data_IF_776622243491
#
_entry.id   IF_776622243491
#
_cell.length_a   1.000
_cell.length_b   1.000
_cell.length_c   1.000
_cell.angle_alpha   90.00
_cell.angle_beta   90.00
_cell.angle_gamma   90.00
#
_symmetry.space_group_name_H-M   'P 1'
#
loop_
_entity.id
_entity.type
_entity.pdbx_description
1 polymer ?
#
# COMPACT_ATOMS: atom_id res chain seq x y z
N UNK A 1 3.49 -17.10 24.49
CA UNK A 1 2.20 -16.09 23.68
C UNK A 1 1.89 -17.09 22.17
N UNK A 2 1.26 -17.90 21.81
CA UNK A 2 1.17 -18.22 20.30
C UNK A 2 1.73 -17.58 19.15
N UNK A 3 2.26 -17.99 18.53
CA UNK A 3 2.82 -16.54 17.37
C UNK A 3 1.45 -16.16 16.66
N UNK A 4 1.53 -14.59 16.80
CA UNK A 4 0.74 -14.13 16.05
C UNK A 4 0.96 -13.00 15.19
N UNK A 5 0.50 -13.08 13.92
CA UNK A 5 0.55 -11.76 12.65
C UNK A 5 -0.04 -10.75 13.12
N UNK A 6 0.74 -10.13 12.98
CA UNK A 6 0.45 -8.54 13.19
C UNK A 6 0.05 -7.72 12.04
N UNK A 7 -1.04 -7.25 11.71
CA UNK A 7 -1.21 -6.06 10.83
C UNK A 7 -1.36 -4.58 11.45
N UNK A 8 -0.54 -3.89 10.99
CA UNK A 8 -0.40 -2.35 11.47
C UNK A 8 -0.84 -1.28 10.30
N UNK A 9 -2.23 -0.59 10.43
CA UNK A 9 -1.95 0.48 9.25
C UNK A 9 -1.31 1.54 9.47
N UNK A 10 -0.25 2.16 8.75
CA UNK A 10 0.79 3.14 9.09
C UNK A 10 0.13 4.65 8.57
N UNK A 11 -0.77 4.23 7.31
CA UNK A 11 -1.52 5.45 6.70
C UNK A 11 -2.66 4.67 6.02
N UNK A 12 -3.81 6.34 6.22
CA UNK A 12 -4.94 5.94 5.63
C UNK A 12 -5.49 7.21 5.16
N UNK A 13 -4.79 8.23 4.51
CA UNK A 13 -4.78 9.25 3.16
C UNK A 13 -4.82 9.10 1.97
N UNK A 14 -5.58 9.62 0.75
CA UNK A 14 -4.63 9.48 -0.62
C UNK A 14 -3.67 9.61 -0.89
N UNK A 15 -2.72 9.13 -1.59
CA UNK A 15 -1.09 10.01 -2.16
C UNK A 15 -0.43 10.91 -1.73
N UNK A 16 -1.26 12.02 -1.19
CA UNK A 16 -0.76 13.19 -1.39
C UNK A 16 -0.35 13.76 0.66
N UNK A 17 -1.26 12.49 1.18
CA UNK A 17 -1.08 12.46 2.31
C UNK A 17 -2.41 13.69 3.37
N UNK A 18 -2.30 14.20 4.55
CA UNK A 18 -2.90 15.66 5.11
C UNK A 18 -1.51 15.64 5.99
N UNK A 19 -1.14 16.91 5.99
CA UNK A 19 -1.24 18.00 4.65
C UNK A 19 -1.11 17.80 3.58
N UNK A 20 -1.57 17.96 2.35
CA UNK A 20 -1.08 17.93 0.83
C UNK A 20 -0.25 18.97 0.67
N UNK A 21 0.91 19.06 0.05
CA UNK A 21 1.70 19.61 -0.50
C UNK A 21 0.82 20.61 -1.40
N UNK A 22 1.37 22.06 -1.29
CA UNK A 22 0.52 23.19 -1.67
C UNK A 22 -1.32 23.22 -1.73
N UNK A 23 -1.22 22.84 -0.67
CA UNK A 23 -3.17 22.70 -0.25
C UNK A 23 -2.95 23.93 1.01
N UNK A 24 -4.30 24.86 0.90
CA UNK A 24 -4.37 25.66 1.57
C UNK A 24 -6.16 25.51 2.16
N UNK A 25 -6.30 24.00 1.89
CA UNK A 25 -7.91 23.60 2.52
C UNK A 25 -7.79 23.87 3.97
N UNK A 26 -8.81 24.00 4.95
CA UNK A 26 -9.08 24.13 6.26
C UNK A 26 -8.19 23.14 6.87
N UNK A 27 -8.38 21.69 6.29
CA UNK A 27 -8.14 20.26 6.92
C UNK A 27 -6.76 19.91 6.79
N UNK A 28 -6.42 20.90 5.73
CA UNK A 28 -4.38 20.95 5.61
C UNK A 28 -4.11 22.16 6.73
N UNK A 29 -4.71 23.04 6.66
CA UNK A 29 -4.12 24.17 7.56
C UNK A 29 -4.00 23.97 8.98
N UNK A 30 -5.14 22.88 9.16
CA UNK A 30 -5.37 23.00 10.87
C UNK A 30 -4.38 21.32 11.11
N UNK A 31 -3.99 20.66 10.15
CA UNK A 31 -3.07 19.87 10.38
C UNK A 31 -1.68 20.26 10.37
N UNK A 32 -1.16 21.24 9.71
CA UNK A 32 0.23 22.06 9.76
C UNK A 32 0.16 22.51 10.91
N UNK A 33 -1.09 23.33 12.05
CA UNK A 33 -0.66 23.61 13.33
C UNK A 33 -0.92 22.51 14.65
N UNK A 34 -1.93 21.14 14.13
CA UNK A 34 -1.94 20.00 15.17
C UNK A 34 -1.11 19.24 14.65
N UNK A 35 -0.42 18.55 14.85
CA UNK A 35 0.48 17.06 14.37
C UNK A 35 -0.35 15.76 14.76
N UNK A 36 -1.62 15.95 15.22
CA UNK A 36 -2.28 14.71 16.08
C UNK A 36 -3.41 14.75 14.40
N UNK A 37 -3.40 15.83 13.51
CA UNK A 37 -4.74 15.94 12.41
C UNK A 37 -3.68 15.53 11.30
N UNK A 38 -2.22 15.09 11.23
CA UNK A 38 -1.68 14.48 10.42
C UNK A 38 -1.97 13.01 9.73
N UNK A 39 -2.49 12.33 8.27
CA UNK A 39 -2.95 11.47 8.31
C UNK A 39 -1.53 11.19 6.64
N UNK A 40 -0.86 10.34 6.96
CA UNK A 40 0.14 9.25 5.87
C UNK A 40 -0.79 8.87 5.08
N UNK A 41 -0.20 8.84 3.84
CA UNK A 41 -0.78 8.39 2.31
C UNK A 41 -0.83 7.14 2.92
N UNK A 42 -1.35 6.20 2.45
CA UNK A 42 -2.11 4.36 2.39
C UNK A 42 -0.40 3.67 2.65
N UNK A 43 -0.31 2.90 3.41
CA UNK A 43 0.33 2.00 4.02
C UNK A 43 0.05 0.89 5.03
N UNK A 44 0.34 -0.21 4.66
CA UNK A 44 0.11 -1.34 5.74
C UNK A 44 1.86 -1.67 6.02
N UNK A 45 2.07 -2.40 7.74
CA UNK A 45 2.96 -3.33 7.65
C UNK A 45 2.60 -4.23 8.59
N UNK A 46 3.09 -5.46 8.31
CA UNK A 46 2.54 -6.92 8.47
C UNK A 46 4.13 -7.57 9.18
N UNK A 47 3.96 -7.96 10.61
CA UNK A 47 4.90 -8.85 11.34
C UNK A 47 4.09 -10.16 11.34
N UNK A 48 5.49 -10.70 10.78
CA UNK A 48 5.13 -12.67 10.65
C UNK A 48 5.34 -12.93 12.15
N UNK A 49 4.89 -14.23 12.26
CA UNK A 49 5.17 -15.49 13.53
C UNK A 49 6.80 -15.33 13.90
N UNK A 50 7.58 -15.40 12.84
CA UNK A 50 8.69 -15.60 12.71
C UNK A 50 9.52 -14.25 12.99
N UNK A 51 8.82 -12.69 13.34
CA UNK A 51 9.19 -11.91 13.62
C UNK A 51 9.79 -11.22 12.42
N UNK A 52 9.46 -11.39 11.59
CA UNK A 52 9.85 -10.81 10.12
C UNK A 52 8.95 -9.93 10.13
N UNK A 53 8.97 -8.48 9.08
CA UNK A 53 8.73 -7.02 8.98
C UNK A 53 8.52 -7.01 7.64
N UNK A 54 6.80 -6.71 7.33
CA UNK A 54 6.91 -6.42 5.86
C UNK A 54 6.12 -5.42 5.56
N UNK A 55 6.19 -4.69 4.39
CA UNK A 55 5.94 -3.45 4.40
C UNK A 55 4.95 -3.61 2.53
N UNK A 56 3.84 -3.07 3.08
CA UNK A 56 3.08 -2.61 1.92
C UNK A 56 2.59 -0.83 1.53
N UNK A 57 3.31 -0.80 0.38
CA UNK A 57 3.44 0.32 -0.17
C UNK A 57 4.55 1.01 0.50
N UNK A 58 5.17 2.17 -0.09
CA UNK A 58 6.51 2.69 -0.03
C UNK A 58 6.21 4.65 -0.34
N UNK A 59 5.49 4.76 0.49
CA UNK A 59 4.85 6.09 0.75
C UNK A 59 6.16 7.34 0.58
N UNK A 60 5.70 8.72 0.21
CA UNK A 60 7.15 9.52 0.67
C UNK A 60 7.25 10.19 2.01
N UNK A 61 6.74 9.56 3.19
CA UNK A 61 6.62 9.53 4.64
C UNK A 61 7.27 7.97 4.92
N UNK A 62 7.85 7.37 4.19
CA UNK A 62 8.80 5.97 5.05
C UNK A 62 8.92 6.30 6.52
N UNK A 63 9.84 7.30 6.84
CA UNK A 63 10.85 7.69 7.64
C UNK A 63 9.46 7.84 9.10
N UNK A 64 8.63 8.21 8.68
CA UNK A 64 7.74 8.71 9.92
C UNK A 64 6.59 7.42 10.09
N UNK A 65 6.34 6.56 9.54
CA UNK A 65 5.49 5.31 9.15
C UNK A 65 6.62 4.10 9.58
N UNK A 66 7.72 3.95 9.30
CA UNK A 66 8.48 3.25 10.07
C UNK A 66 8.98 3.76 11.52
N UNK A 67 8.71 4.70 12.06
CA UNK A 67 9.22 5.08 12.87
C UNK A 67 7.86 4.79 14.06
N UNK A 68 6.74 4.99 12.95
CA UNK A 68 4.96 4.68 13.80
C UNK A 68 4.98 3.04 14.01
N UNK A 69 5.22 2.43 13.26
CA UNK A 69 5.41 1.15 12.93
C UNK A 69 6.59 0.27 13.96
N UNK A 70 7.71 0.93 14.74
CA UNK A 70 8.88 0.54 15.28
C UNK A 70 7.94 0.76 17.20
N UNK A 71 7.14 2.03 17.19
CA UNK A 71 6.59 2.12 18.69
C UNK A 71 7.52 2.49 19.18
N UNK A 72 6.82 2.88 20.97
CA UNK A 72 7.83 3.42 21.81
C UNK A 72 8.61 2.58 22.74
N UNK A 73 8.89 1.34 21.86
CA UNK A 73 9.70 -0.20 22.50
C UNK A 73 11.32 0.71 22.79
N UNK A 74 11.71 0.06 24.11
CA UNK A 74 12.62 0.99 25.37
C UNK A 74 13.96 1.14 24.12
N UNK A 75 14.35 -0.06 23.43
CA UNK A 75 15.75 0.55 22.40
C UNK A 75 15.79 1.75 21.50
N UNK A 76 14.67 1.83 21.18
CA UNK A 76 14.04 2.89 19.56
C UNK A 76 14.75 2.66 18.74
N UNK A 77 14.77 1.73 18.22
CA UNK A 77 15.58 0.91 16.76
C UNK A 77 14.17 1.18 15.75
N UNK A 78 14.46 1.49 15.08
CA UNK A 78 13.79 2.20 13.70
C UNK A 78 14.49 0.71 12.68
N UNK A 79 13.72 -0.34 12.26
CA UNK A 79 14.27 -1.61 11.45
C UNK A 79 14.06 -1.13 9.91
N UNK A 80 14.70 -2.04 8.98
CA UNK A 80 14.51 -1.69 7.77
C UNK A 80 13.56 -2.97 7.43
N UNK A 81 12.30 -2.99 6.93
CA UNK A 81 11.77 -4.01 6.32
C UNK A 81 12.47 -5.16 5.38
N UNK A 82 11.70 -6.58 6.09
CA UNK A 82 12.25 -7.58 5.39
C UNK A 82 11.91 -7.58 3.71
N UNK A 83 10.80 -7.07 3.51
CA UNK A 83 10.30 -7.21 2.07
C UNK A 83 9.28 -6.00 2.29
N UNK A 84 8.68 -5.36 1.18
CA UNK A 84 8.21 -4.61 0.64
C UNK A 84 6.84 -5.27 -0.66
N UNK A 85 5.38 -5.20 -0.67
CA UNK A 85 4.60 -5.03 -1.37
C UNK A 85 4.06 -4.04 -1.93
N UNK A 86 3.64 -4.29 -3.47
CA UNK A 86 3.01 -2.82 -4.18
C UNK A 86 2.35 -2.96 -4.65
N UNK A 87 1.21 -2.15 -4.57
CA UNK A 87 -0.43 -2.59 -5.40
C UNK A 87 -0.89 -2.14 -6.88
N UNK A 88 0.18 -0.78 -6.76
CA UNK A 88 -0.11 -0.43 -8.13
C UNK A 88 1.14 0.98 -8.05
N UNK A 89 1.05 1.55 -8.99
CA UNK A 89 2.13 2.67 -9.24
C UNK A 89 2.13 4.50 -9.23
N UNK A 90 0.92 4.23 -9.05
CA UNK A 90 0.33 5.87 -8.61
C UNK A 90 1.83 6.55 -7.01
N UNK A 91 2.42 7.79 -7.32
CA UNK A 91 3.31 8.39 -6.67
C UNK A 91 3.06 7.90 -5.38
N UNK A 92 1.85 8.17 -4.71
CA UNK A 92 1.38 7.90 -3.06
C UNK A 92 2.14 6.47 -2.88
N UNK A 93 2.25 5.98 -3.50
CA UNK A 93 2.46 4.29 -3.40
C UNK A 93 3.90 4.00 -3.61
N UNK A 94 4.80 4.78 -4.41
CA UNK A 94 6.16 4.65 -4.67
C UNK A 94 7.25 5.51 -4.43
N UNK A 95 6.54 6.54 -4.29
CA UNK A 95 7.49 7.88 -4.03
C UNK A 95 8.78 7.54 -3.12
N UNK A 96 8.30 7.05 -2.34
CA UNK A 96 9.30 6.55 -1.10
C UNK A 96 10.58 5.77 -1.30
N UNK A 97 10.83 4.80 -2.57
CA UNK A 97 11.37 4.06 -3.05
C UNK A 97 12.94 4.28 -3.14
N UNK A 98 13.17 5.39 -3.57
CA UNK A 98 14.79 5.73 -3.42
C UNK A 98 15.57 6.23 -1.87
N UNK A 99 14.51 6.00 -1.18
CA UNK A 99 14.72 5.82 0.34
C UNK A 99 15.94 4.80 0.68
N UNK A 100 15.98 3.57 -0.66
CA UNK A 100 16.76 2.13 -0.61
C UNK A 100 17.88 2.74 -1.22
N UNK A 101 18.04 3.60 -1.71
CA UNK A 101 19.82 3.42 -2.42
C UNK A 101 20.42 3.67 -1.55
N UNK A 102 21.97 3.72 -1.88
CA UNK A 102 23.11 3.46 -1.66
C UNK A 102 23.15 5.15 -0.83
N UNK A 103 22.59 6.03 -1.47
CA UNK A 103 22.75 7.52 -1.07
C UNK A 103 22.05 7.64 0.19
N UNK A 104 21.29 7.17 0.72
CA UNK A 104 19.99 7.29 1.78
C UNK A 104 20.46 5.63 3.13
N UNK A 105 19.43 4.36 3.06
CA UNK A 105 19.87 3.66 3.14
C UNK A 105 20.73 2.60 2.76
N UNK A 106 21.04 2.72 1.84
CA UNK A 106 22.17 1.63 0.87
C UNK A 106 21.75 0.30 1.47
N UNK A 107 20.54 -0.13 1.76
CA UNK A 107 19.97 -1.21 2.17
C UNK A 107 20.55 -2.75 0.67
N UNK A 108 20.45 -3.35 1.83
CA UNK A 108 21.03 -5.09 1.24
C UNK A 108 20.04 -5.99 0.30
N UNK A 109 20.12 -5.93 -0.67
CA UNK A 109 18.98 -7.04 -1.47
C UNK A 109 17.73 -7.06 -0.93
N UNK A 110 17.02 -6.12 -0.81
CA UNK A 110 15.59 -6.12 -0.03
C UNK A 110 14.81 -6.26 -1.55
N UNK A 111 13.87 -7.54 -1.33
CA UNK A 111 12.68 -7.68 -2.19
C UNK A 111 11.42 -6.99 -2.30
N UNK A 112 11.18 -6.46 -3.67
CA UNK A 112 9.85 -5.77 -3.91
C UNK A 112 8.96 -6.43 -4.66
N UNK A 113 8.25 -6.87 -3.72
CA UNK A 113 7.26 -7.77 -4.76
C UNK A 113 5.78 -6.90 -5.29
N UNK A 114 5.43 -7.80 -6.90
CA UNK A 114 4.58 -6.58 -7.37
C UNK A 114 3.68 -7.30 -8.47
N UNK A 115 3.25 -6.87 -8.73
CA UNK A 115 2.64 -7.81 -10.58
C UNK A 115 3.63 -7.76 -11.91
N UNK A 116 3.49 -8.54 -12.65
CA UNK A 116 4.35 -8.52 -13.87
C UNK A 116 4.89 -7.10 -14.67
N UNK A 117 2.92 -6.92 -14.50
CA UNK A 117 3.55 -5.67 -15.78
C UNK A 117 3.62 -4.26 -15.09
N UNK A 118 3.56 -4.55 -13.29
CA UNK A 118 4.14 -3.28 -12.30
C UNK A 118 5.74 -3.46 -12.41
N UNK A 119 5.97 -4.89 -12.15
CA UNK A 119 7.72 -5.16 -12.38
C UNK A 119 8.33 -4.86 -13.27
N UNK A 120 7.56 -5.11 -15.23
CA UNK A 120 8.22 -4.17 -16.24
C UNK A 120 8.04 -2.82 -16.09
N UNK A 121 7.22 -2.10 -15.65
CA UNK A 121 7.21 -0.60 -15.75
C UNK A 121 8.11 0.11 -14.52
N UNK A 122 8.37 -0.64 -13.60
CA UNK A 122 8.92 -0.15 -13.07
C UNK A 122 10.26 -0.18 -13.01
N UNK A 123 11.25 -1.47 -14.01
CA UNK A 123 12.45 -1.59 -14.64
C UNK A 123 12.68 -0.74 -15.66
N UNK A 124 12.10 0.01 -15.77
CA UNK A 124 12.05 1.36 -16.77
C UNK A 124 12.62 2.56 -16.36
N UNK A 125 12.51 2.68 -15.06
CA UNK A 125 12.98 3.97 -14.03
C UNK A 125 14.22 3.28 -13.97
N UNK A 126 14.65 4.72 -14.03
CA UNK A 126 16.88 5.04 -13.82
C UNK A 126 16.77 5.10 -12.56
N UNK A 127 16.27 5.71 -11.57
CA UNK A 127 16.41 5.35 -10.02
C UNK A 127 16.31 3.71 -9.61
N UNK A 128 15.09 3.22 -10.25
CA UNK A 128 14.80 1.69 -9.83
C UNK A 128 16.40 0.65 -10.33
N UNK A 129 16.48 1.01 -11.96
CA UNK A 129 17.30 0.37 -12.25
C UNK A 129 19.07 0.58 -11.77
N UNK A 130 19.49 1.58 -11.38
CA UNK A 130 20.99 1.78 -10.41
C UNK A 130 20.41 1.34 -9.35
N UNK A 131 19.48 1.23 -8.64
CA UNK A 131 19.41 0.39 -7.27
C UNK A 131 19.50 -1.44 -7.47
N UNK A 132 18.76 -1.97 -8.74
CA UNK A 132 18.95 -2.79 -8.85
C UNK A 132 20.40 -3.41 -9.05
N UNK A 133 21.10 -2.50 -10.35
CA UNK A 133 22.66 -2.91 -10.67
C UNK A 133 23.61 -2.80 -9.69
N UNK A 134 23.45 -1.31 -8.44
CA UNK A 134 23.72 -1.52 -7.11
C UNK A 134 23.59 -2.69 -6.05
N UNK A 135 22.50 -3.63 -6.09
CA UNK A 135 22.22 -4.86 -5.11
C UNK A 135 21.45 -4.15 -4.04
N UNK A 136 20.91 -2.83 -3.93
CA UNK A 136 20.39 -2.49 -3.09
C UNK A 136 18.42 -3.08 -2.68
N UNK A 137 17.77 -3.52 -4.42
CA UNK A 137 16.91 -4.05 -4.15
C UNK A 137 16.54 -5.28 -5.34
N UNK A 138 15.64 -6.13 -5.54
CA UNK A 138 15.31 -7.03 -6.44
C UNK A 138 14.11 -7.09 -6.51
N UNK A 139 13.70 -7.00 -7.44
CA UNK A 139 12.02 -7.09 -8.18
C UNK A 139 11.73 -8.51 -8.69
N UNK A 140 10.57 -8.68 -7.77
CA UNK A 140 10.04 -10.06 -7.88
C UNK A 140 8.51 -10.47 -7.66
N UNK A 141 8.08 -10.56 -9.53
CA UNK A 141 6.94 -10.89 -9.98
C UNK A 141 6.39 -12.23 -9.49
N UNK A 142 5.24 -12.07 -8.72
CA UNK A 142 4.59 -13.73 -8.29
C UNK A 142 3.23 -12.95 -8.24
N UNK A 143 2.18 -13.69 -8.16
CA UNK A 143 1.01 -13.79 -8.34
C UNK A 143 0.28 -14.04 -6.82
N UNK A 144 1.18 -14.98 -6.02
CA UNK A 144 1.14 -15.54 -4.47
C UNK A 144 2.25 -16.12 -4.06
N UNK A 145 2.47 -15.48 -2.69
CA UNK A 145 3.08 -16.03 -2.26
C UNK A 145 3.58 -15.50 -0.69
N UNK A 146 4.23 -16.36 0.21
CA UNK A 146 4.76 -15.92 1.47
C UNK A 146 6.70 -15.45 1.50
N UNK A 147 6.65 -13.69 2.36
CA UNK A 147 7.41 -13.22 1.89
C UNK A 147 8.89 -14.19 2.69
N UNK A 148 8.72 -14.68 3.32
CA UNK A 148 9.64 -15.76 3.99
C UNK A 148 8.97 -16.68 4.57
N UNK A 149 9.63 -18.25 4.77
CA UNK A 149 8.89 -19.53 4.65
C UNK A 149 8.33 -19.73 5.68
N UNK A 150 8.56 -18.39 7.22
CA UNK A 150 7.77 -18.80 8.20
C UNK A 150 7.18 -17.79 9.15
N UNK A 151 6.94 -16.80 8.08
CA UNK A 151 6.34 -15.40 8.68
C UNK A 151 4.67 -15.89 8.83
N UNK A 152 4.26 -16.95 8.16
CA UNK A 152 2.90 -17.45 8.69
C UNK A 152 1.94 -17.18 8.02
N UNK A 153 1.87 -16.04 7.15
CA UNK A 153 1.18 -15.71 6.25
C UNK A 153 1.00 -15.84 4.62
N UNK A 154 0.32 -15.81 3.75
CA UNK A 154 0.45 -15.45 2.40
C UNK A 154 0.02 -13.97 1.96
N UNK A 155 0.74 -13.65 0.79
CA UNK A 155 0.12 -12.79 0.17
C UNK A 155 -0.31 -13.00 -1.53
N UNK A 156 -1.49 -12.66 -2.01
CA UNK A 156 -2.33 -12.75 -3.23
C UNK A 156 -2.59 -11.34 -3.88
N UNK A 157 -2.14 -11.30 -4.99
CA UNK A 157 -2.55 -10.38 -6.01
C UNK A 157 -3.82 -10.52 -6.69
N UNK A 158 -4.44 -9.41 -6.33
CA UNK A 158 -6.16 -9.83 -6.81
C UNK A 158 -6.32 -8.82 -7.57
N UNK A 159 -6.49 -9.06 -9.18
CA UNK A 159 -6.70 -7.75 -10.31
C UNK A 159 -7.92 -7.07 -9.85
N UNK A 160 -7.43 -5.75 -10.17
CA UNK A 160 -9.01 -4.98 -10.20
C UNK A 160 -8.93 -3.52 -11.14
N UNK A 161 -10.16 -3.41 -11.87
CA UNK A 161 -10.44 -2.95 -12.81
C UNK A 161 -10.03 -1.57 -12.37
N UNK A 162 -8.96 -0.80 -12.74
CA UNK A 162 -8.51 0.87 -12.58
C UNK A 162 -7.50 1.20 -13.63
N UNK A 163 -8.00 2.66 -13.74
CA UNK A 163 -7.43 3.15 -14.96
C UNK A 163 -5.89 3.57 -14.39
N UNK A 164 -5.10 2.74 -15.16
CA UNK A 164 -3.22 3.23 -15.01
C UNK A 164 -3.07 4.17 -15.69
N UNK A 165 -2.14 4.78 -15.58
CA UNK A 165 -1.36 5.24 -16.51
C UNK A 165 0.41 4.58 -16.63
N UNK A 166 0.39 3.83 -15.60
CA UNK A 166 1.75 2.95 -16.10
C UNK A 166 1.20 1.92 -14.98
N UNK A 167 1.34 0.50 -15.77
CA UNK A 167 1.33 -0.98 -14.96
C UNK A 167 -0.10 -1.17 -14.92
N UNK A 168 -0.99 -2.25 -14.07
CA UNK A 168 -1.64 -2.95 -13.38
C UNK A 168 -2.21 -2.36 -12.24
N UNK A 169 -3.57 -2.43 -11.99
CA UNK A 169 -3.80 -2.23 -10.01
C UNK A 169 -4.25 -3.53 -9.42
N UNK A 170 -3.97 -3.79 -8.44
CA UNK A 170 -4.19 -5.34 -8.17
C UNK A 170 -4.41 -4.70 -6.13
N UNK A 171 -5.55 -5.48 -5.64
CA UNK A 171 -5.91 -5.92 -4.18
C UNK A 171 -4.62 -6.62 -3.97
N UNK A 172 -4.64 -6.64 -2.28
CA UNK A 172 -3.50 -7.24 -2.26
C UNK A 172 -4.53 -8.22 -0.78
N UNK A 173 -4.47 -9.61 -1.10
CA UNK A 173 -5.28 -10.78 -0.07
C UNK A 173 -4.24 -11.43 0.50
N UNK A 174 -4.53 -11.06 2.28
CA UNK A 174 -3.95 -11.37 3.27
C UNK A 174 -3.83 -12.71 3.75
N UNK A 175 -3.70 -13.54 3.80
CA UNK A 175 -4.08 -15.54 4.27
C UNK A 175 -3.60 -15.29 5.49
N UNK A 176 -3.37 -15.46 6.47
CA UNK A 176 -3.75 -15.60 8.02
C UNK A 176 -3.92 -17.39 8.36
N UNK A 177 -3.28 -17.88 9.21
CA UNK A 177 -4.19 -19.06 9.77
C UNK A 177 -5.57 -19.52 9.88
N UNK A 178 -6.08 -18.19 10.70
CA UNK A 178 -7.50 -18.16 10.76
C UNK A 178 -8.62 -16.97 10.32
N UNK A 179 -8.08 -16.17 9.81
CA UNK A 179 -8.64 -14.38 9.00
C UNK A 179 -7.63 -14.45 7.90
N UNK A 180 -8.31 -13.86 7.38
CA UNK A 180 -8.44 -13.26 5.80
C UNK A 180 -8.65 -11.46 5.69
N UNK A 181 -7.92 -11.13 5.42
CA UNK A 181 -7.45 -9.84 5.39
C UNK A 181 -7.37 -9.21 3.49
N UNK A 182 -8.78 -8.47 3.19
CA UNK A 182 -8.56 -7.98 2.23
C UNK A 182 -8.11 -6.56 2.01
N UNK A 183 -6.87 -5.79 1.24
CA UNK A 183 -6.73 -4.72 1.14
C UNK A 183 -6.57 -4.66 -0.16
N UNK A 184 -7.97 -3.31 -0.70
CA UNK A 184 -7.91 -2.96 -1.40
C UNK A 184 -8.40 -1.36 -1.49
N UNK A 185 -6.44 -0.66 -1.80
CA UNK A 185 -6.29 0.73 -1.51
C UNK A 185 -7.24 1.68 -2.53
N UNK A 186 -7.32 1.14 -3.67
CA UNK A 186 -7.63 2.08 -4.69
C UNK A 186 -8.44 1.23 -5.57
N UNK A 187 -9.84 2.06 -6.28
CA UNK A 187 -10.80 0.89 -7.13
C UNK A 187 -11.63 2.30 -8.00
N UNK A 188 -11.59 2.38 -9.59
CA UNK A 188 -12.42 3.22 -10.16
C UNK A 188 -14.20 3.10 -9.95
N UNK A 189 -14.43 2.10 -10.05
CA UNK A 189 -15.72 1.43 -9.68
C UNK A 189 -16.29 0.44 -8.87
N UNK A 190 -17.32 0.41 -8.02
CA UNK A 190 -17.54 -0.60 -7.72
C UNK A 190 -18.21 -1.74 -8.74
N UNK A 191 -18.91 -0.79 -10.09
CA UNK A 191 -19.50 -1.46 -11.02
C UNK A 191 -18.65 -2.85 -11.94
N UNK A 192 -17.24 -2.22 -11.93
CA UNK A 192 -16.35 -2.68 -12.59
C UNK A 192 -15.90 -3.55 -11.98
N UNK A 193 -15.51 -3.17 -10.66
CA UNK A 193 -14.69 -4.13 -9.73
C UNK A 193 -15.78 -5.64 -9.58
N UNK A 194 -17.38 -5.46 -9.72
CA UNK A 194 -18.08 -6.62 -9.29
C UNK A 194 -18.52 -7.31 -10.45
N UNK A 195 -18.18 -6.72 -12.20
CA UNK A 195 -18.11 -7.14 -13.09
C UNK A 195 -17.32 -8.27 -13.41
N UNK A 196 -15.98 -7.71 -13.09
CA UNK A 196 -14.46 -8.47 -13.19
C UNK A 196 -14.57 -9.69 -12.52
N UNK A 197 -15.82 -9.82 -11.16
CA UNK A 197 -15.50 -10.69 -10.33
C UNK A 197 -16.94 -11.79 -10.87
N UNK A 198 -18.04 -10.94 -11.37
CA UNK A 198 -19.06 -12.00 -11.55
C UNK A 198 -19.62 -12.03 -10.67
N UNK A 199 -20.12 -11.05 -9.90
CA UNK A 199 -20.41 -11.34 -8.19
C UNK A 199 -21.52 -9.50 -8.56
N UNK A 200 -22.67 -9.82 -7.88
CA UNK A 200 -23.98 -8.92 -7.87
C UNK A 200 -23.71 -7.94 -7.15
N UNK A 201 -23.40 -8.10 -5.70
CA UNK A 201 -23.10 -7.10 -4.54
C UNK A 201 -21.38 -7.43 -3.82
N UNK A 202 -20.80 -6.37 -2.84
CA UNK A 202 -19.90 -6.53 -2.22
C UNK A 202 -20.03 -7.32 -1.48
N UNK A 203 -20.67 -7.91 -0.70
CA UNK A 203 -20.98 -9.27 -0.20
C UNK A 203 -20.56 -10.17 -0.53
N UNK A 204 -20.92 -10.55 -1.20
CA UNK A 204 -20.89 -11.64 -2.15
C UNK A 204 -19.29 -11.66 -3.10
N UNK A 205 -19.05 -10.63 -3.47
CA UNK A 205 -17.66 -10.60 -3.77
C UNK A 205 -16.44 -10.74 -2.47
N UNK A 206 -17.05 -10.53 -0.61
CA UNK A 206 -16.01 -10.77 0.20
C UNK A 206 -16.43 -11.97 0.37
N UNK A 207 -17.54 -12.47 0.00
CA UNK A 207 -17.62 -13.99 0.65
C UNK A 207 -17.13 -15.35 -0.37
N UNK A 208 -17.10 -14.64 -1.59
CA UNK A 208 -16.39 -15.47 -2.60
C UNK A 208 -14.97 -15.37 -2.22
N UNK A 209 -14.27 -14.50 -2.32
CA UNK A 209 -13.02 -14.87 -1.68
C UNK A 209 -12.74 -14.91 -0.26
N UNK A 210 -13.80 -15.36 0.65
CA UNK A 210 -13.70 -15.57 2.36
C UNK A 210 -12.82 -14.65 2.87
N UNK A 211 -13.26 -12.98 2.99
CA UNK A 211 -12.81 -12.41 3.37
C UNK A 211 -13.38 -11.85 4.66
N UNK A 212 -12.47 -12.16 5.89
CA UNK A 212 -13.18 -11.68 7.57
C UNK A 212 -12.71 -10.11 7.79
N UNK A 213 -11.84 -9.25 7.00
CA UNK A 213 -11.58 -8.53 7.07
C UNK A 213 -11.41 -7.27 6.08
N UNK A 214 -12.11 -6.29 5.67
CA UNK A 214 -11.58 -5.63 4.16
C UNK A 214 -11.72 -3.86 4.38
N UNK A 215 -10.16 -3.83 4.21
CA UNK A 215 -9.77 -2.51 4.02
C UNK A 215 -10.26 -1.85 2.63
N UNK A 216 -10.93 -1.14 1.99
CA UNK A 216 -11.25 -0.55 0.92
C UNK A 216 -10.94 0.81 0.90
N UNK A 217 -11.29 1.45 -0.38
CA UNK A 217 -11.04 2.26 -0.85
C UNK A 217 -11.85 3.14 -0.42
N UNK A 218 -12.03 4.17 0.12
CA UNK A 218 -13.23 5.69 0.91
C UNK A 218 -12.29 6.95 0.81
N UNK A 219 -11.87 7.14 -0.76
CA UNK A 219 -11.22 8.07 -1.45
C UNK A 219 -12.03 9.12 -1.01
N UNK A 220 -13.10 9.45 -1.34
CA UNK A 220 -14.21 10.62 -1.73
C UNK A 220 -15.69 9.96 -0.83
N UNK A 221 -16.09 10.71 0.27
CA UNK A 221 -16.93 10.85 0.85
C UNK A 221 -17.90 11.36 -0.47
N UNK A 222 -18.41 12.25 -1.21
CA UNK A 222 -18.98 12.37 -2.35
C UNK A 222 -18.72 13.17 -3.57
N UNK A 223 -19.23 13.24 -4.79
CA UNK A 223 -18.19 13.89 -5.78
C UNK A 223 -18.14 15.30 -5.43
N UNK A 224 -18.61 16.23 -4.69
CA UNK A 224 -18.67 17.69 -4.28
C UNK A 224 -17.17 18.01 -3.81
N UNK A 225 -16.73 16.73 -2.92
CA UNK A 225 -15.50 17.18 -2.45
C UNK A 225 -14.22 17.79 -3.01
N UNK A 226 -13.99 17.87 -4.73
CA UNK A 226 -13.44 18.26 -5.58
C UNK A 226 -13.84 19.22 -6.42
N UNK A 227 -14.67 20.77 -5.63
CA UNK A 227 -14.97 21.67 -6.84
C UNK A 227 -14.24 21.90 -7.75
N UNK A 228 -14.51 21.94 -9.19
CA UNK A 228 -13.95 22.77 -10.99
C UNK A 228 -12.60 21.44 -10.95
N UNK A 229 -13.32 19.96 -10.44
CA UNK A 229 -12.37 18.79 -11.22
C UNK A 229 -13.26 18.31 -12.14
N UNK A 230 -12.53 17.50 -13.55
CA UNK A 230 -12.98 16.86 -14.07
C UNK A 230 -13.29 15.21 -13.31
N UNK A 231 -13.93 14.88 -12.52
CA UNK A 231 -14.45 13.58 -12.17
C UNK A 231 -14.47 12.42 -13.02
N UNK A 232 -14.49 12.92 -14.15
CA UNK A 232 -14.57 11.29 -15.00
C UNK A 232 -12.82 11.45 -14.98
N UNK A 233 -11.50 12.08 -14.99
CA UNK A 233 -10.92 11.62 -14.71
C UNK A 233 -10.16 11.95 -13.18
N UNK A 234 -10.97 11.38 -12.19
CA UNK A 234 -10.59 10.80 -10.78
C UNK A 234 -11.43 10.05 -10.51
N UNK A 235 -12.36 9.17 -10.91
CA UNK A 235 -12.97 7.81 -10.50
C UNK A 235 -12.59 7.46 -9.45
N UNK A 236 -13.30 7.49 -8.27
CA UNK A 236 -13.43 6.44 -7.27
C UNK A 236 -15.01 6.24 -6.91
N UNK A 237 -15.39 5.33 -5.97
CA UNK A 237 -16.49 5.13 -5.06
C UNK A 237 -16.84 5.72 -4.48
N UNK A 238 -18.12 6.90 -4.28
CA UNK A 238 -18.10 7.32 -2.73
C UNK A 238 -18.77 6.44 -1.89
N UNK A 239 -18.60 7.28 -0.57
CA UNK A 239 -19.01 6.38 0.70
C UNK A 239 -20.41 6.45 0.45
N UNK A 240 -21.09 7.69 0.74
CA UNK A 240 -22.52 7.72 0.36
C UNK A 240 -23.35 6.98 -0.15
#
# INVERSE_FOLDING_TARGET
MEPEIIVTILGIAQDAGIPQAGCSCERCLNAHENPGLKRYPVSLGIEGCDGSKHLIEVTKNLSEQLRLWSGDDIEQKIFIPDSVTITHLHLGHVEGIGQFGKPVMGVNNLPIYLSQMNNDSMQERNDVQLMIEEGNIRLISKNQFQPTNDCGFTLEFIPIPHRSELGDTSAILIKGPRKNLLFLPDQDSWSETLDSFSVRNIRELLTSLRIDIALVDGTFWNLNELPGRDLSKIPHPTIE
#
